data_IF_938451306192
#
_entry.id   IF_938451306192
#
_cell.length_a   1.000
_cell.length_b   1.000
_cell.length_c   1.000
_cell.angle_alpha   90.00
_cell.angle_beta   90.00
_cell.angle_gamma   90.00
#
_symmetry.space_group_name_H-M   'P 1'
#
loop_
_entity.id
_entity.type
_entity.pdbx_description
1 polymer ?
#
# COMPACT_ATOMS: atom_id res chain seq x y z
N UNK A 1 -13.45 5.42 -20.77
CA UNK A 1 -12.21 5.71 -20.08
C UNK A 1 -11.46 4.23 -20.17
N UNK A 2 -10.20 4.69 -21.09
CA UNK A 2 -9.40 3.56 -21.27
C UNK A 2 -8.60 2.94 -20.34
N UNK A 3 -9.10 1.40 -19.45
CA UNK A 3 -8.73 0.77 -18.63
C UNK A 3 -7.23 0.30 -18.66
N UNK A 4 -6.68 0.12 -20.01
CA UNK A 4 -4.94 0.12 -20.20
C UNK A 4 -4.09 1.00 -20.57
N UNK A 5 -4.32 2.10 -19.85
CA UNK A 5 -3.20 3.36 -19.76
C UNK A 5 -1.88 2.53 -18.80
N UNK A 6 -0.92 2.97 -19.82
CA UNK A 6 0.56 2.03 -19.17
C UNK A 6 0.85 2.36 -18.19
N UNK A 7 0.41 3.71 -17.93
CA UNK A 7 0.51 4.50 -16.53
C UNK A 7 0.10 3.32 -15.34
N UNK A 8 -0.39 2.32 -15.27
CA UNK A 8 -0.70 1.23 -14.14
C UNK A 8 0.29 0.69 -14.14
N UNK A 9 1.03 0.37 -14.86
CA UNK A 9 2.44 -0.72 -15.19
C UNK A 9 3.48 0.03 -13.96
N UNK A 10 3.42 0.62 -13.65
CA UNK A 10 4.36 2.01 -13.24
C UNK A 10 3.74 2.47 -11.31
N UNK A 11 2.65 1.91 -11.52
CA UNK A 11 2.03 2.35 -9.68
C UNK A 11 2.80 0.85 -8.56
N UNK A 12 3.22 1.07 -7.90
CA UNK A 12 4.57 0.17 -7.45
C UNK A 12 4.32 0.02 -5.87
N UNK A 13 3.21 1.36 -5.26
CA UNK A 13 2.99 1.55 -4.23
C UNK A 13 1.65 2.21 -3.80
N UNK A 14 0.96 1.89 -2.79
CA UNK A 14 -0.43 3.07 -2.36
C UNK A 14 -0.31 2.85 -1.00
N UNK A 15 -0.59 4.31 -0.48
CA UNK A 15 -1.25 4.49 1.15
C UNK A 15 -2.62 4.43 0.99
N UNK A 16 -3.25 3.49 1.79
CA UNK A 16 -4.67 3.28 1.86
C UNK A 16 -5.20 3.96 3.48
N UNK A 17 -6.40 4.39 3.19
CA UNK A 17 -6.86 4.95 4.25
C UNK A 17 -7.56 3.86 4.75
N UNK A 18 -8.05 2.92 4.38
CA UNK A 18 -9.05 1.87 5.14
C UNK A 18 -10.19 1.83 4.54
N UNK A 19 -10.62 2.95 3.83
CA UNK A 19 -11.92 2.61 3.30
C UNK A 19 -12.28 2.10 1.54
N UNK A 20 -13.29 1.20 1.60
CA UNK A 20 -12.93 0.40 0.36
C UNK A 20 -13.44 1.18 -1.36
N UNK A 21 -14.29 2.27 -0.89
CA UNK A 21 -14.52 3.43 -1.68
C UNK A 21 -13.26 3.85 -2.72
N UNK A 22 -11.93 4.02 -1.91
CA UNK A 22 -10.88 4.29 -2.57
C UNK A 22 -10.38 3.72 -3.59
N UNK A 23 -10.84 2.37 -3.69
CA UNK A 23 -10.34 1.57 -4.65
C UNK A 23 -11.75 1.22 -5.93
N UNK A 24 -12.31 2.18 -5.66
CA UNK A 24 -13.48 1.84 -6.51
C UNK A 24 -13.55 1.98 -8.24
N UNK A 25 -12.58 2.99 -8.88
CA UNK A 25 -12.20 3.18 -9.84
C UNK A 25 -10.62 2.49 -10.30
N UNK A 26 -9.83 1.60 -9.69
CA UNK A 26 -8.92 0.76 -10.25
C UNK A 26 -8.88 -0.05 -11.12
N UNK A 27 -8.01 -0.27 -12.16
CA UNK A 27 -8.43 -1.31 -12.96
C UNK A 27 -8.09 -2.68 -12.62
N UNK A 28 -7.86 -3.07 -11.36
CA UNK A 28 -7.60 -4.55 -11.10
C UNK A 28 -8.83 -4.88 -10.35
N UNK A 29 -8.83 -6.52 -10.93
CA UNK A 29 -10.59 -7.07 -10.57
C UNK A 29 -10.83 -7.13 -9.31
N UNK A 30 -11.90 -7.57 -9.50
CA UNK A 30 -12.82 -7.63 -7.46
C UNK A 30 -11.92 -6.40 -7.06
N UNK A 31 -11.32 -4.88 -6.89
CA UNK A 31 -11.10 -3.86 -6.50
C UNK A 31 -12.34 -2.86 -6.50
N UNK A 32 -13.16 -2.88 -7.30
CA UNK A 32 -14.48 -2.24 -6.98
C UNK A 32 -15.45 -2.37 -6.20
N UNK A 33 -15.30 -3.88 -6.11
CA UNK A 33 -16.09 -4.71 -5.01
C UNK A 33 -15.70 -4.33 -3.40
N UNK A 34 -14.21 -4.05 -3.05
CA UNK A 34 -13.54 -4.30 -2.56
C UNK A 34 -12.77 -5.25 -2.11
N UNK A 35 -12.10 -6.03 -2.99
CA UNK A 35 -11.80 -7.15 -2.81
C UNK A 35 -10.44 -6.72 -3.63
N UNK A 36 -9.31 -6.69 -2.65
CA UNK A 36 -8.18 -5.90 -3.02
C UNK A 36 -7.06 -7.15 -2.62
N UNK A 37 -7.47 -8.70 -2.95
CA UNK A 37 -6.33 -9.67 -3.30
C UNK A 37 -5.37 -9.47 -4.16
N UNK A 38 -6.14 -9.01 -5.44
CA UNK A 38 -5.43 -9.29 -6.51
C UNK A 38 -4.99 -7.55 -7.14
N UNK A 39 -5.19 -6.77 -5.91
CA UNK A 39 -4.86 -5.18 -6.24
C UNK A 39 -3.85 -4.98 -5.21
N UNK A 40 -3.09 -5.80 -4.11
CA UNK A 40 -2.35 -6.14 -3.82
C UNK A 40 -1.37 -7.12 -3.77
N UNK A 41 -1.74 -7.64 -4.77
CA UNK A 41 -0.37 -8.21 -5.82
C UNK A 41 0.47 -8.14 -6.80
N UNK A 42 -0.01 -6.92 -7.02
CA UNK A 42 0.51 -6.03 -7.91
C UNK A 42 1.05 -4.87 -7.39
N UNK A 43 0.51 -3.92 -6.21
CA UNK A 43 1.06 -2.67 -5.60
C UNK A 43 1.33 -3.03 -4.22
N UNK A 44 2.45 -2.70 -4.07
CA UNK A 44 2.77 -2.56 -2.25
C UNK A 44 1.85 -1.94 -1.45
N UNK A 45 0.73 -2.48 -0.74
CA UNK A 45 0.09 -1.66 0.10
C UNK A 45 0.67 -0.98 1.51
N UNK A 46 0.53 -0.22 1.83
CA UNK A 46 0.95 1.06 3.20
C UNK A 46 -0.07 1.06 3.95
N UNK A 47 0.22 0.55 4.94
CA UNK A 47 -1.33 1.56 6.09
C UNK A 47 -0.63 2.76 7.01
N UNK A 48 -0.69 4.32 7.01
CA UNK A 48 -0.15 5.03 8.14
C UNK A 48 -0.95 5.33 8.89
N UNK A 49 -0.24 5.44 10.01
CA UNK A 49 -1.36 5.23 11.30
C UNK A 49 -0.48 5.89 12.32
N UNK A 50 -1.43 6.13 13.49
CA UNK A 50 -0.33 6.83 14.84
C UNK A 50 -0.90 5.13 15.53
N UNK A 51 0.58 5.13 16.55
CA UNK A 51 0.32 3.50 17.14
C UNK A 51 -1.04 3.82 18.36
N UNK A 52 -1.39 4.32 18.75
CA UNK A 52 -2.78 4.79 19.94
C UNK A 52 -3.77 4.60 19.13
N UNK A 53 -3.77 4.88 18.29
CA UNK A 53 -5.23 4.49 17.11
C UNK A 53 -5.21 2.80 16.68
N UNK A 54 -6.56 3.09 16.89
CA UNK A 54 -6.41 1.26 16.53
C UNK A 54 -6.55 0.84 14.93
N UNK A 55 -6.36 0.14 14.27
CA UNK A 55 -6.44 -0.40 12.99
C UNK A 55 -7.32 -1.06 12.42
N UNK A 56 -8.26 -0.38 11.31
CA UNK A 56 -9.68 -0.52 11.21
C UNK A 56 -9.85 -2.01 10.70
N UNK A 57 -10.62 -2.92 10.94
CA UNK A 57 -10.65 -4.33 10.80
C UNK A 57 -10.66 -4.44 9.35
N UNK A 58 -10.80 -3.63 8.52
CA UNK A 58 -11.05 -4.20 6.81
C UNK A 58 -9.67 -3.82 6.44
N UNK A 59 -8.60 -2.85 7.36
CA UNK A 59 -7.33 -2.97 6.75
C UNK A 59 -6.54 -3.76 7.62
N UNK A 60 -6.92 -4.34 8.39
CA UNK A 60 -6.24 -5.55 9.11
C UNK A 60 -6.83 -7.05 8.04
N UNK A 61 -7.99 -7.22 7.30
CA UNK A 61 -8.03 -8.07 6.59
C UNK A 61 -7.16 -8.09 5.00
N UNK A 62 -6.76 -6.50 5.14
CA UNK A 62 -5.74 -6.31 3.82
C UNK A 62 -4.49 -7.12 3.60
N UNK A 63 -3.68 -7.16 2.51
CA UNK A 63 -2.43 -7.61 2.38
C UNK A 63 -1.40 -6.26 2.51
N UNK A 64 -1.75 -5.54 3.43
CA UNK A 64 -1.15 -4.38 3.70
C UNK A 64 -0.01 -3.89 4.65
N UNK A 65 1.28 -3.44 4.63
CA UNK A 65 2.68 -3.30 5.61
C UNK A 65 1.70 -1.66 6.57
N UNK A 66 1.17 -2.08 7.86
CA UNK A 66 0.87 -0.64 8.85
C UNK A 66 2.42 -0.32 8.95
N UNK A 67 2.44 0.76 8.93
CA UNK A 67 3.71 2.27 9.16
C UNK A 67 2.72 2.89 10.36
N UNK A 68 3.59 2.44 11.64
CA UNK A 68 3.14 2.92 12.99
C UNK A 68 3.61 4.08 13.53
N UNK A 69 3.13 5.99 13.58
CA UNK A 69 4.07 6.52 13.85
C UNK A 69 3.53 7.06 15.50
N UNK A 70 4.84 7.08 16.24
CA UNK A 70 4.35 7.53 17.81
C UNK A 70 4.30 9.46 17.82
N UNK A 71 3.08 10.14 17.97
CA UNK A 71 2.96 11.55 17.92
C UNK A 71 3.91 11.95 18.19
N UNK A 72 4.49 12.48 19.80
CA UNK A 72 5.59 12.62 20.29
C UNK A 72 6.57 12.06 20.23
N UNK A 73 7.49 10.96 19.41
CA UNK A 73 8.27 10.57 18.78
C UNK A 73 9.40 10.79 17.58
N UNK A 74 9.30 11.48 16.76
CA UNK A 74 9.75 12.43 16.16
C UNK A 74 10.81 11.79 15.01
N UNK A 75 11.56 11.84 16.48
CA UNK A 75 13.02 10.78 15.80
C UNK A 75 13.01 9.66 15.18
N UNK A 76 11.68 8.82 15.30
CA UNK A 76 11.27 7.80 15.03
C UNK A 76 10.99 7.37 13.97
N UNK A 77 10.41 8.76 13.23
CA UNK A 77 9.69 8.36 11.87
C UNK A 77 10.72 8.36 10.94
N UNK A 78 12.28 8.35 11.15
CA UNK A 78 13.27 8.09 9.82
C UNK A 78 13.03 6.04 10.24
N UNK A 79 12.91 5.54 11.34
CA UNK A 79 13.15 4.23 11.35
C UNK A 79 11.67 3.79 10.77
N UNK A 80 10.65 4.22 11.05
CA UNK A 80 9.55 4.39 10.07
C UNK A 80 9.84 4.10 8.59
N UNK A 81 10.45 5.38 7.92
CA UNK A 81 10.35 5.69 6.73
C UNK A 81 11.71 4.48 6.16
N UNK A 82 12.62 4.27 7.11
CA UNK A 82 13.41 3.11 6.61
C UNK A 82 12.75 1.59 6.32
N UNK A 83 11.94 1.81 7.49
CA UNK A 83 10.88 0.20 7.01
C UNK A 83 10.26 0.51 5.27
N UNK A 84 9.60 1.08 5.45
CA UNK A 84 8.74 1.82 4.33
C UNK A 84 9.89 1.15 3.12
N UNK A 85 11.14 2.09 2.72
CA UNK A 85 11.98 1.36 1.49
C UNK A 85 12.28 0.10 1.99
N UNK A 86 12.93 -0.42 2.81
CA UNK A 86 12.91 -1.50 2.70
C UNK A 86 11.89 -2.45 2.42
N UNK A 87 10.67 -2.56 2.96
CA UNK A 87 9.91 -3.38 2.01
C UNK A 87 9.08 -3.00 0.62
N UNK A 88 9.18 -1.82 0.43
CA UNK A 88 9.29 -1.61 -0.87
C UNK A 88 10.23 -2.08 -1.70
N UNK A 89 11.62 -1.63 -1.72
CA UNK A 89 12.26 -2.35 -2.46
C UNK A 89 12.43 -4.26 -2.74
N UNK A 90 12.48 -4.99 -1.64
CA UNK A 90 11.92 -6.43 -1.80
C UNK A 90 10.55 -6.67 -2.25
N UNK A 91 9.57 -5.81 -2.52
CA UNK A 91 8.12 -5.83 -3.23
C UNK A 91 8.72 -6.06 -4.42
N UNK A 92 9.41 -4.92 -4.87
CA UNK A 92 10.17 -4.45 -6.25
C UNK A 92 10.91 -5.76 -7.04
N UNK A 93 11.62 -5.89 -6.01
CA UNK A 93 12.57 -7.36 -6.35
C UNK A 93 12.07 -8.53 -6.86
N UNK A 94 11.32 -8.60 -5.76
CA UNK A 94 10.33 -10.12 -5.80
C UNK A 94 9.20 -10.38 -6.97
N UNK A 95 8.94 -9.26 -7.51
CA UNK A 95 7.66 -8.93 -8.59
C UNK A 95 8.95 -8.40 -9.97
N UNK A 96 10.28 -8.87 -10.23
CA UNK A 96 11.09 -8.39 -11.26
C UNK A 96 10.86 -7.21 -11.73
N UNK A 97 10.13 -6.25 -11.31
CA UNK A 97 9.75 -4.42 -11.23
C UNK A 97 11.10 -3.78 -12.16
N UNK A 98 10.72 -3.72 -13.56
CA UNK A 98 11.87 -3.11 -14.58
C UNK A 98 12.15 -1.69 -14.00
N UNK A 99 11.29 -1.05 -13.04
CA UNK A 99 11.44 -0.06 -12.14
C UNK A 99 12.66 -0.24 -11.12
N UNK A 100 12.80 -1.43 -11.08
CA UNK A 100 13.88 -1.64 -9.72
C UNK A 100 15.29 -1.32 -10.26
N UNK A 101 15.94 -0.49 -9.62
CA UNK A 101 16.99 -0.14 -9.60
C UNK A 101 18.62 -1.04 -9.27
#
# INVERSE_FOLDING_TARGET
>A
MDWTSPDWGRVVAVIVQGAKWQFKDWPFPGAAAGELMETFSQVAGFYVHFKDEKVPPAVASWNVKPLGFVREKRHMDMTVMLDFYKHLDAFLLSRKCSLAY
#
